data_IF_102486359480
#
_entry.id   IF_102486359480
#
_cell.length_a   1.000
_cell.length_b   1.000
_cell.length_c   1.000
_cell.angle_alpha   90.00
_cell.angle_beta   90.00
_cell.angle_gamma   90.00
#
_symmetry.space_group_name_H-M   'P 1'
#
loop_
_entity.id
_entity.type
_entity.pdbx_description
1 polymer ?
#
# COMPACT_ATOMS: atom_id res chain seq x y z
N UNK A 1 -30.81 -39.27 -45.43
CA UNK A 1 -30.54 -37.65 -45.46
C UNK A 1 -31.06 -36.94 -44.00
N UNK A 2 -30.46 -36.39 -42.86
CA UNK A 2 -30.74 -36.16 -41.71
C UNK A 2 -29.60 -34.54 -41.65
N UNK A 3 -29.86 -33.42 -41.28
CA UNK A 3 -29.71 -32.58 -41.24
C UNK A 3 -28.75 -32.01 -40.25
N UNK A 4 -27.76 -31.09 -40.46
CA UNK A 4 -26.70 -30.08 -40.14
C UNK A 4 -27.68 -29.46 -39.10
N UNK A 5 -27.56 -29.37 -37.35
CA UNK A 5 -28.06 -28.14 -37.41
C UNK A 5 -26.30 -27.52 -36.43
N UNK A 6 -25.73 -26.60 -36.98
CA UNK A 6 -24.19 -26.18 -36.07
C UNK A 6 -25.31 -25.12 -34.75
N UNK A 7 -25.10 -25.84 -33.67
CA UNK A 7 -25.34 -24.49 -32.32
C UNK A 7 -23.83 -23.68 -32.28
N UNK A 8 -24.19 -22.46 -32.93
CA UNK A 8 -22.97 -21.15 -32.41
C UNK A 8 -22.70 -20.96 -31.32
N UNK A 9 -21.83 -21.19 -30.50
CA UNK A 9 -21.28 -21.18 -29.15
C UNK A 9 -20.48 -19.83 -29.82
N UNK A 10 -21.14 -18.65 -28.89
CA UNK A 10 -20.88 -17.30 -28.53
C UNK A 10 -19.50 -17.04 -27.72
N UNK A 11 -18.18 -16.57 -28.42
CA UNK A 11 -17.14 -16.25 -28.02
C UNK A 11 -17.74 -15.38 -26.75
N UNK A 12 -16.96 -16.02 -25.17
CA UNK A 12 -16.86 -15.02 -24.09
C UNK A 12 -16.33 -13.83 -24.45
N UNK A 13 -16.90 -12.48 -24.45
CA UNK A 13 -16.06 -11.54 -24.25
C UNK A 13 -15.20 -11.25 -22.98
N UNK A 14 -14.08 -10.95 -22.72
CA UNK A 14 -13.52 -10.59 -21.53
C UNK A 14 -14.13 -9.41 -20.52
N UNK A 15 -14.76 -9.88 -19.52
CA UNK A 15 -14.72 -8.54 -18.37
C UNK A 15 -14.04 -7.81 -18.13
N UNK A 16 -14.75 -6.67 -19.01
CA UNK A 16 -14.67 -5.45 -18.34
C UNK A 16 -13.99 -5.00 -17.19
N UNK A 17 -12.15 -4.78 -16.87
CA UNK A 17 -11.74 -4.07 -15.35
C UNK A 17 -12.78 -3.22 -15.55
N UNK A 18 -14.09 -2.57 -14.87
CA UNK A 18 -14.56 -1.78 -13.67
C UNK A 18 -13.71 -1.24 -13.22
N UNK A 19 -13.03 -0.43 -13.24
CA UNK A 19 -12.34 0.37 -12.47
C UNK A 19 -13.42 1.65 -11.75
N UNK A 20 -13.44 1.09 -10.46
CA UNK A 20 -14.13 1.98 -9.51
C UNK A 20 -13.98 3.72 -9.97
N UNK A 21 -15.16 4.03 -9.99
CA UNK A 21 -15.39 5.73 -9.95
C UNK A 21 -14.82 6.71 -9.04
N UNK A 22 -14.06 7.68 -9.50
CA UNK A 22 -13.19 8.21 -8.16
C UNK A 22 -14.18 8.61 -7.30
N UNK A 23 -15.50 9.16 -7.45
CA UNK A 23 -16.35 9.65 -6.56
C UNK A 23 -16.44 8.84 -5.31
N UNK A 24 -16.48 7.35 -5.70
CA UNK A 24 -16.78 6.59 -4.15
C UNK A 24 -15.41 6.37 -3.53
N UNK A 25 -14.33 6.99 -3.70
CA UNK A 25 -13.11 7.30 -2.94
C UNK A 25 -12.83 9.03 -2.36
N UNK A 26 -13.56 9.69 -2.98
CA UNK A 26 -13.10 11.19 -2.19
C UNK A 26 -13.00 11.29 -0.70
N UNK A 27 -13.93 10.76 -0.37
CA UNK A 27 -14.15 10.95 1.40
C UNK A 27 -13.11 10.27 2.15
N UNK A 28 -11.89 9.51 0.97
CA UNK A 28 -10.98 8.88 1.59
C UNK A 28 -9.67 8.80 1.90
N UNK A 29 -9.41 10.11 1.76
CA UNK A 29 -8.09 10.58 1.90
C UNK A 29 -6.93 11.00 2.83
N UNK A 30 -5.57 10.17 2.84
CA UNK A 30 -5.04 10.52 4.36
C UNK A 30 -3.98 12.22 3.75
N UNK A 31 -3.96 13.06 4.51
CA UNK A 31 -3.00 13.99 4.41
C UNK A 31 -1.27 13.34 4.61
N UNK A 32 -0.67 12.85 3.50
CA UNK A 32 0.53 12.23 4.12
C UNK A 32 1.29 13.69 4.46
N UNK A 33 2.66 13.35 5.46
CA UNK A 33 3.04 14.83 5.94
C UNK A 33 3.75 14.71 5.22
N UNK A 34 4.36 16.18 4.32
CA UNK A 34 5.54 16.53 3.49
C UNK A 34 7.05 16.15 4.47
N UNK A 35 7.47 15.37 3.38
CA UNK A 35 8.89 14.68 3.73
C UNK A 35 9.87 15.71 3.38
N UNK A 36 9.66 17.16 3.93
CA UNK A 36 10.43 18.67 4.00
C UNK A 36 11.31 18.34 5.08
N UNK A 37 12.23 17.83 5.31
CA UNK A 37 13.52 18.34 6.00
C UNK A 37 14.47 17.71 5.27
N UNK A 38 15.55 18.58 4.55
CA UNK A 38 16.67 18.49 4.13
C UNK A 38 17.02 17.47 3.25
N UNK A 39 17.55 17.99 1.73
CA UNK A 39 18.24 17.64 0.96
C UNK A 39 17.77 18.06 -0.34
N UNK A 40 18.05 19.52 -0.50
CA UNK A 40 17.46 19.96 -2.25
C UNK A 40 19.35 20.51 -2.65
N UNK A 41 20.18 19.79 -3.03
CA UNK A 41 21.28 20.03 -3.66
C UNK A 41 21.53 18.86 -4.66
N UNK A 42 21.06 18.83 -5.84
CA UNK A 42 21.30 18.21 -6.79
C UNK A 42 20.66 18.18 -8.42
N UNK A 43 20.91 19.59 -9.23
CA UNK A 43 20.61 19.91 -9.96
C UNK A 43 20.82 18.82 -10.95
N UNK A 44 19.84 18.11 -11.31
CA UNK A 44 20.14 16.87 -12.34
C UNK A 44 18.77 16.85 -13.34
N UNK A 45 18.74 17.74 -14.28
CA UNK A 45 17.61 18.00 -14.99
C UNK A 45 16.76 16.56 -16.06
N UNK A 46 16.05 15.72 -15.26
CA UNK A 46 16.12 14.99 -16.10
C UNK A 46 14.47 13.85 -15.24
N UNK A 47 13.80 14.20 -14.15
CA UNK A 47 12.78 13.82 -13.82
C UNK A 47 12.22 14.08 -12.40
N UNK A 48 13.03 14.49 -11.63
CA UNK A 48 12.90 15.51 -10.15
C UNK A 48 12.21 16.67 -10.58
N UNK A 49 12.08 17.28 -11.55
CA UNK A 49 11.18 18.59 -11.43
C UNK A 49 9.40 18.22 -11.65
N UNK A 50 9.15 16.85 -12.13
CA UNK A 50 7.85 16.88 -11.76
C UNK A 50 7.48 16.58 -10.38
N UNK A 51 7.93 15.74 -9.35
CA UNK A 51 8.04 15.69 -7.86
C UNK A 51 8.10 16.94 -7.35
N UNK A 52 8.81 17.93 -8.10
CA UNK A 52 9.04 19.41 -6.94
C UNK A 52 7.63 20.05 -7.45
N UNK A 53 7.50 20.05 -8.17
CA UNK A 53 6.27 20.44 -8.98
C UNK A 53 5.27 20.10 -8.64
N UNK A 54 4.86 18.59 -8.34
CA UNK A 54 3.48 17.93 -7.80
C UNK A 54 2.93 18.27 -6.35
N UNK A 55 4.17 18.42 -5.53
CA UNK A 55 3.62 18.68 -4.32
C UNK A 55 3.71 20.31 -3.60
N UNK A 56 4.17 21.23 -4.37
CA UNK A 56 3.75 22.51 -3.95
C UNK A 56 2.60 23.27 -4.43
N UNK A 57 1.13 22.56 -5.14
CA UNK A 57 0.02 22.76 -5.05
C UNK A 57 -0.83 21.75 -4.08
N UNK A 58 -2.05 22.44 -2.79
CA UNK A 58 -1.82 21.90 -2.22
C UNK A 58 -3.53 21.07 -2.83
N UNK A 59 -4.48 21.56 -4.27
CA UNK A 59 -5.07 21.13 -4.21
C UNK A 59 -4.79 19.81 -5.38
N UNK A 60 -4.09 20.15 -6.49
CA UNK A 60 -2.90 18.81 -7.09
C UNK A 60 -2.70 17.76 -5.70
N UNK A 61 -1.84 17.91 -4.97
CA UNK A 61 -1.48 17.27 -4.23
C UNK A 61 -2.42 15.95 -3.21
N UNK A 62 -3.85 16.90 -3.18
CA UNK A 62 -4.77 15.77 -2.41
C UNK A 62 -4.89 14.98 -3.98
N UNK A 63 -5.61 14.97 -5.00
CA UNK A 63 -6.13 14.59 -6.01
C UNK A 63 -5.02 13.71 -5.94
N UNK A 64 -3.81 14.01 -6.28
CA UNK A 64 -2.53 12.38 -6.03
C UNK A 64 -2.93 11.64 -4.92
N UNK A 65 -2.90 12.11 -4.36
CA UNK A 65 -3.02 10.97 -2.93
C UNK A 65 -4.29 10.57 -3.25
N UNK A 66 -5.30 10.71 -3.49
CA UNK A 66 -6.61 9.99 -3.14
C UNK A 66 -6.00 9.15 -4.72
N UNK A 67 -5.50 9.18 -5.64
CA UNK A 67 -5.57 8.68 -6.78
C UNK A 67 -4.11 7.38 -6.57
N UNK A 68 -3.43 7.57 -5.58
CA UNK A 68 -2.47 6.69 -5.10
C UNK A 68 -2.99 5.65 -4.12
N UNK A 69 -3.86 6.61 -3.29
CA UNK A 69 -4.71 5.66 -2.20
C UNK A 69 -5.59 4.23 -2.96
N UNK A 70 -6.27 4.81 -4.00
CA UNK A 70 -6.79 4.28 -5.21
C UNK A 70 -5.92 3.17 -5.66
N UNK A 71 -4.94 3.73 -5.83
CA UNK A 71 -4.22 2.54 -7.02
C UNK A 71 -3.78 1.24 -5.75
N UNK A 72 -3.16 1.57 -4.89
CA UNK A 72 -2.85 0.77 -3.28
C UNK A 72 -3.65 -0.07 -2.93
N UNK A 73 -5.04 0.56 -3.02
CA UNK A 73 -6.45 0.03 -2.06
C UNK A 73 -6.79 -1.18 -3.53
N UNK A 74 -6.69 -0.92 -4.85
CA UNK A 74 -7.19 -2.10 -5.91
C UNK A 74 -5.98 -3.11 -5.88
N UNK A 75 -4.97 -2.29 -6.22
CA UNK A 75 -4.08 -3.80 -6.10
C UNK A 75 -3.53 -4.76 -4.92
N UNK A 76 -4.00 -4.31 -3.59
CA UNK A 76 -4.71 -5.24 -2.47
C UNK A 76 -5.46 -6.11 -2.79
N UNK A 77 -6.54 -5.24 -2.95
CA UNK A 77 -8.02 -5.91 -3.64
C UNK A 77 -7.64 -6.85 -4.54
N UNK A 78 -7.36 -6.85 -5.58
CA UNK A 78 -6.95 -7.49 -6.81
C UNK A 78 -5.83 -8.79 -6.21
N UNK A 79 -5.28 -8.25 -5.53
CA UNK A 79 -4.06 -10.12 -4.88
C UNK A 79 -5.14 -10.89 -3.72
N UNK A 80 -6.00 -10.26 -2.95
CA UNK A 80 -6.59 -10.83 -1.79
C UNK A 80 -7.83 -10.82 -1.82
N UNK A 81 -8.34 -10.43 -2.95
CA UNK A 81 -10.21 -10.82 -3.47
C UNK A 81 -11.05 -10.16 -2.32
N UNK A 82 -10.81 -8.90 -2.05
CA UNK A 82 -11.40 -7.92 -0.97
C UNK A 82 -12.22 -7.26 -0.89
N UNK A 83 -13.04 -6.71 0.07
CA UNK A 83 -14.13 -5.29 -0.45
C UNK A 83 -13.17 -4.06 -0.49
N UNK A 84 -12.87 -3.18 -1.55
CA UNK A 84 -11.99 -2.45 -1.57
C UNK A 84 -11.93 -1.03 -0.93
N UNK A 85 -13.96 -0.91 -0.85
CA UNK A 85 -14.19 -0.15 0.38
C UNK A 85 -13.68 0.05 1.75
N UNK A 86 -13.63 -1.54 2.08
CA UNK A 86 -13.37 -1.59 3.79
C UNK A 86 -11.80 -1.72 3.98
N UNK A 87 -11.05 -1.47 2.31
CA UNK A 87 -9.21 -1.85 2.61
C UNK A 87 -9.18 -0.28 2.35
N UNK A 88 -9.41 0.42 1.76
CA UNK A 88 -9.54 1.73 1.60
C UNK A 88 -9.39 2.50 2.39
N UNK A 89 -10.68 2.35 3.31
CA UNK A 89 -10.70 3.78 4.90
C UNK A 89 -10.10 3.17 5.39
N UNK A 90 -9.55 1.47 5.62
CA UNK A 90 -8.40 0.97 6.70
C UNK A 90 -7.35 1.92 6.31
N UNK A 91 -6.66 1.39 5.20
CA UNK A 91 -5.25 2.21 4.86
C UNK A 91 -5.49 3.78 5.22
N UNK A 92 -6.56 4.76 4.91
CA UNK A 92 -6.45 6.07 5.37
C UNK A 92 -6.45 5.90 7.00
N UNK A 93 -7.14 5.41 7.58
CA UNK A 93 -7.05 5.60 9.00
C UNK A 93 -6.09 5.35 9.31
N UNK A 94 -4.78 4.17 9.29
CA UNK A 94 -3.53 3.51 9.62
C UNK A 94 -2.85 5.34 9.11
N UNK A 95 -3.00 4.96 8.28
CA UNK A 95 -1.68 6.32 7.59
C UNK A 95 -1.97 7.85 7.96
N UNK A 96 -2.87 8.30 8.07
CA UNK A 96 -4.03 9.10 9.20
C UNK A 96 -3.32 9.61 10.33
N UNK A 97 -3.46 8.61 10.90
CA UNK A 97 -3.65 8.00 12.49
C UNK A 97 -1.97 7.91 12.83
N UNK A 98 -1.21 7.21 12.50
CA UNK A 98 0.14 7.41 12.30
C UNK A 98 0.81 8.02 12.11
N UNK A 99 0.17 9.38 11.14
CA UNK A 99 1.03 10.46 11.05
C UNK A 99 2.32 10.22 9.77
N UNK A 100 2.00 8.82 8.57
CA UNK A 100 2.58 8.35 8.15
C UNK A 100 3.46 9.43 6.89
N UNK A 101 4.60 9.37 6.69
CA UNK A 101 5.33 10.55 5.33
C UNK A 101 5.00 9.75 4.34
N UNK A 102 5.22 9.64 2.91
CA UNK A 102 5.21 9.55 1.92
C UNK A 102 6.53 8.58 1.77
N UNK A 103 7.67 8.65 1.89
CA UNK A 103 8.58 8.15 2.28
C UNK A 103 8.32 6.43 3.35
N UNK A 104 7.76 6.75 4.41
CA UNK A 104 7.55 5.68 4.98
C UNK A 104 6.41 4.43 4.28
N UNK A 105 5.24 5.63 4.08
CA UNK A 105 4.37 4.94 3.35
C UNK A 105 5.10 3.59 2.28
N UNK A 106 5.94 4.41 1.31
CA UNK A 106 6.61 3.74 0.44
C UNK A 106 7.30 2.16 1.11
N UNK A 107 8.13 2.41 1.97
CA UNK A 107 8.98 1.56 3.17
C UNK A 107 7.57 0.00 3.27
N UNK A 108 6.51 0.87 4.25
CA UNK A 108 5.47 0.17 4.51
C UNK A 108 4.72 -0.34 3.16
N UNK A 109 4.81 -0.28 2.06
CA UNK A 109 4.10 -0.96 1.22
C UNK A 109 5.40 -2.11 0.64
N UNK A 110 6.47 -1.63 0.79
CA UNK A 110 7.69 -3.15 0.20
C UNK A 110 7.13 -4.48 1.49
N UNK A 111 7.38 -3.89 2.59
CA UNK A 111 6.50 -4.81 3.69
C UNK A 111 5.50 -5.34 3.45
N UNK A 112 4.20 -4.58 3.14
CA UNK A 112 3.34 -5.26 2.49
C UNK A 112 3.22 -6.27 1.69
N UNK A 113 4.09 -5.69 0.41
CA UNK A 113 3.66 -6.63 -0.96
C UNK A 113 4.86 -8.03 -0.67
N UNK A 114 5.63 -8.01 0.61
CA UNK A 114 6.37 -9.28 0.64
C UNK A 114 4.99 -9.84 2.04
N UNK A 115 4.67 -9.78 2.88
CA UNK A 115 3.39 -10.12 3.76
C UNK A 115 2.34 -10.48 2.58
N UNK A 116 1.76 -10.09 1.73
CA UNK A 116 0.69 -10.53 0.91
C UNK A 116 1.31 -12.15 -0.09
N UNK A 117 2.47 -11.56 -0.31
CA UNK A 117 3.45 -12.73 -1.34
C UNK A 117 3.62 -14.37 -0.35
N UNK A 118 3.82 -13.55 1.24
CA UNK A 118 4.04 -14.48 1.95
C UNK A 118 2.23 -15.34 2.47
N UNK A 119 1.65 -14.95 2.54
CA UNK A 119 0.13 -14.90 3.17
C UNK A 119 -0.85 -14.97 2.01
N UNK A 120 -0.78 -14.36 1.10
CA UNK A 120 -2.16 -13.85 0.42
C UNK A 120 -3.04 -15.17 0.64
N UNK A 121 -3.18 -16.39 0.18
CA UNK A 121 -3.56 -17.83 0.33
C UNK A 121 -4.54 -17.95 1.25
N UNK A 122 -3.85 -17.19 2.68
CA UNK A 122 -4.68 -17.13 3.63
C UNK A 122 -5.83 -16.31 4.12
N UNK A 123 -5.52 -14.93 3.23
CA UNK A 123 -5.90 -13.75 3.15
C UNK A 123 -7.40 -13.96 2.17
N UNK A 124 -7.40 -14.62 1.14
CA UNK A 124 -8.04 -14.70 0.23
C UNK A 124 -9.86 -14.25 0.61
N UNK A 125 -10.71 -13.40 0.28
CA UNK A 125 -11.91 -12.95 1.18
C UNK A 125 -11.90 -12.69 2.39
N UNK A 126 -10.91 -12.62 3.33
CA UNK A 126 -11.07 -12.37 4.63
C UNK A 126 -10.27 -11.18 5.06
N UNK A 127 -11.18 -10.10 5.24
CA UNK A 127 -11.03 -8.14 4.99
C UNK A 127 -10.13 -8.21 5.96
N UNK A 128 -10.50 -8.92 7.08
CA UNK A 128 -10.35 -8.74 8.65
C UNK A 128 -8.27 -9.24 8.90
N UNK A 129 -8.42 -10.29 7.67
CA UNK A 129 -6.94 -10.70 7.50
C UNK A 129 -5.91 -9.95 6.92
N UNK A 130 -6.82 -9.32 5.47
CA UNK A 130 -6.20 -8.47 5.21
C UNK A 130 -5.44 -7.17 5.80
N UNK A 131 -6.57 -6.87 6.77
CA UNK A 131 -6.52 -5.59 7.77
C UNK A 131 -5.27 -5.53 8.79
N UNK A 132 -5.21 -7.43 9.25
CA UNK A 132 -4.09 -7.79 10.17
C UNK A 132 -2.91 -6.94 9.32
N UNK A 133 -2.58 -8.04 8.17
CA UNK A 133 -1.58 -7.79 7.35
C UNK A 133 -1.56 -6.27 6.65
N UNK A 134 -1.99 -5.31 7.10
CA UNK A 134 -1.38 -4.12 6.51
C UNK A 134 -1.25 -3.23 7.82
N UNK A 135 -1.61 -3.75 8.95
CA UNK A 135 -1.65 -2.99 10.04
C UNK A 135 -0.48 -3.70 10.19
N UNK A 136 0.00 -4.68 10.19
CA UNK A 136 1.57 -5.04 10.84
C UNK A 136 2.62 -4.77 9.79
N UNK A 137 2.34 -4.84 8.68
CA UNK A 137 3.11 -3.99 7.85
C UNK A 137 3.61 -3.28 7.93
N UNK A 138 2.83 -2.03 8.39
CA UNK A 138 2.99 -0.69 8.98
C UNK A 138 3.82 -0.38 9.96
N UNK A 139 3.40 -1.23 11.23
CA UNK A 139 4.05 -1.36 12.35
C UNK A 139 5.65 -1.68 11.77
N UNK A 140 5.93 -2.50 11.11
CA UNK A 140 7.38 -3.44 10.99
C UNK A 140 7.36 -2.33 9.91
N UNK A 141 7.43 -1.52 8.99
CA UNK A 141 7.90 -0.98 8.23
C UNK A 141 8.40 0.78 8.78
N UNK A 142 7.58 1.37 9.84
CA UNK A 142 7.70 2.49 11.25
C UNK A 142 9.11 2.20 11.89
N UNK A 143 9.58 0.89 11.76
CA UNK A 143 10.98 0.65 12.54
C UNK A 143 12.16 0.26 11.71
N UNK A 144 11.93 -0.28 10.38
CA UNK A 144 12.92 -1.39 9.62
C UNK A 144 14.17 -0.25 8.80
N UNK A 145 15.25 -0.18 9.71
CA UNK A 145 15.97 0.67 8.53
C UNK A 145 16.45 1.01 7.76
N UNK A 146 17.04 1.47 6.97
CA UNK A 146 17.44 1.82 5.91
C UNK A 146 18.62 1.53 5.84
N UNK A 147 18.91 0.33 5.66
CA UNK A 147 20.47 -0.35 5.75
C UNK A 147 20.71 -1.92 6.26
N UNK A 148 21.72 -2.72 5.40
CA UNK A 148 21.89 -3.87 5.70
C UNK A 148 22.45 -4.41 6.70
N UNK A 149 21.30 -3.49 7.93
CA UNK A 149 21.98 -4.60 9.35
C UNK A 149 20.97 -5.21 9.62
N UNK A 150 21.30 -6.35 10.00
CA UNK A 150 21.15 -7.91 10.41
C UNK A 150 20.45 -8.47 11.13
N UNK A 151 20.69 -7.14 12.55
CA UNK A 151 20.14 -7.05 13.59
C UNK A 151 18.76 -7.18 13.88
N UNK A 152 18.02 -8.62 14.24
CA UNK A 152 16.52 -8.71 14.54
C UNK A 152 16.02 -7.93 15.95
N UNK A 153 17.46 -6.65 17.14
CA UNK A 153 16.94 -6.16 17.85
C UNK A 153 16.18 -4.80 17.52
N UNK A 154 15.91 -4.38 16.11
CA UNK A 154 15.37 -3.35 15.91
C UNK A 154 13.88 -3.45 16.14
N UNK A 155 13.00 -4.64 16.22
CA UNK A 155 11.66 -4.56 16.30
C UNK A 155 10.98 -4.22 17.30
N UNK A 156 12.22 -4.30 18.81
CA UNK A 156 12.11 -3.73 20.05
C UNK A 156 11.91 -2.31 19.80
N UNK A 157 11.97 -1.05 18.99
CA UNK A 157 11.47 -0.16 18.83
C UNK A 157 9.62 -0.08 18.53
N UNK A 158 9.29 -0.62 18.77
CA UNK A 158 7.67 -0.72 18.16
C UNK A 158 7.02 0.31 19.36
N UNK A 159 6.66 1.35 18.84
CA UNK A 159 5.13 1.79 19.46
C UNK A 159 4.34 1.42 19.74
N UNK A 160 4.13 -0.09 21.02
CA UNK A 160 2.76 -0.53 21.39
C UNK A 160 1.37 0.30 21.65
N UNK A 161 2.16 1.51 22.07
CA UNK A 161 0.98 2.66 22.99
C UNK A 161 0.26 3.06 21.88
N UNK A 162 0.86 3.53 20.98
CA UNK A 162 0.75 4.27 19.55
C UNK A 162 -0.25 3.83 18.76
N UNK A 163 0.15 2.31 18.34
CA UNK A 163 -0.51 1.43 17.64
C UNK A 163 -1.53 0.53 18.41
N UNK A 164 -1.62 0.74 19.23
CA UNK A 164 -2.83 0.64 20.57
C UNK A 164 -4.31 1.50 19.73
N UNK A 165 -3.84 2.48 19.87
CA UNK A 165 -4.82 3.80 19.75
C UNK A 165 -5.42 3.62 18.19
N UNK A 166 -4.39 3.08 17.51
CA UNK A 166 -4.89 2.93 15.94
C UNK A 166 -5.68 1.87 15.64
N UNK A 167 -5.37 1.18 16.59
CA UNK A 167 -6.15 -0.69 16.03
C UNK A 167 -7.64 -0.18 16.68
N UNK A 168 -7.31 -0.33 17.83
CA UNK A 168 -8.20 -0.50 18.67
C UNK A 168 -7.67 -1.63 19.98
N UNK A 169 -6.55 -2.63 19.46
CA UNK A 169 -6.19 -3.73 20.34
C UNK A 169 -5.26 -3.10 21.35
N UNK A 170 -5.35 -4.12 22.27
CA UNK A 170 -4.39 -3.81 23.56
C UNK A 170 -2.93 -4.61 23.32
N UNK A 171 -2.11 -3.40 23.81
CA UNK A 171 -0.68 -3.55 23.40
C UNK A 171 0.00 -5.04 23.99
N UNK A 172 -0.91 -5.54 24.95
CA UNK A 172 -0.14 -6.96 24.37
C UNK A 172 -0.94 -7.74 23.98
N UNK A 173 -2.33 -7.94 22.77
CA UNK A 173 -2.41 -8.50 21.89
C UNK A 173 -1.92 -7.65 20.81
N UNK A 174 -1.27 -6.93 20.61
CA UNK A 174 -0.97 -6.27 19.16
C UNK A 174 1.00 -7.06 19.56
N UNK A 175 1.61 -7.40 20.46
CA UNK A 175 2.60 -7.48 20.87
C UNK A 175 2.77 -9.15 20.41
N UNK A 176 1.82 -9.66 21.28
CA UNK A 176 1.58 -10.97 21.34
C UNK A 176 1.29 -11.59 19.34
N UNK A 177 0.67 -10.82 18.43
CA UNK A 177 -0.01 -11.57 17.41
C UNK A 177 1.48 -10.72 16.39
N UNK A 178 1.84 -9.84 16.82
CA UNK A 178 2.90 -9.43 15.68
C UNK A 178 4.10 -10.43 16.23
N UNK A 179 4.83 -10.65 17.26
CA UNK A 179 5.73 -11.59 16.97
C UNK A 179 4.98 -12.77 16.62
N UNK A 180 4.22 -13.15 16.68
CA UNK A 180 3.53 -14.30 16.20
C UNK A 180 3.97 -14.39 14.53
N UNK A 181 3.59 -13.38 14.23
CA UNK A 181 3.38 -12.95 12.62
C UNK A 181 5.12 -12.83 11.94
N UNK A 182 5.50 -12.15 12.77
CA UNK A 182 7.22 -12.15 12.17
C UNK A 182 8.06 -13.35 12.38
N UNK A 183 7.68 -14.24 12.83
CA UNK A 183 8.15 -15.68 13.75
C UNK A 183 7.53 -16.26 11.88
N UNK A 184 6.32 -16.34 11.61
CA UNK A 184 5.63 -17.25 10.49
C UNK A 184 6.37 -16.24 9.32
N UNK A 185 6.72 -15.36 9.50
CA UNK A 185 7.61 -14.30 8.22
C UNK A 185 8.93 -15.05 7.73
N UNK A 186 9.77 -15.95 8.75
CA UNK A 186 10.89 -16.15 8.82
C UNK A 186 11.93 -15.61 8.16
N UNK A 187 12.06 -14.02 8.74
CA UNK A 187 13.11 -13.33 8.13
C UNK A 187 12.92 -12.64 6.74
N UNK A 188 12.22 -12.81 6.01
CA UNK A 188 11.62 -12.59 4.55
C UNK A 188 11.00 -10.63 4.85
N UNK A 189 11.38 -10.27 6.05
CA UNK A 189 10.33 -8.82 6.05
C UNK A 189 11.38 -7.71 6.18
N UNK A 190 12.94 -8.20 5.45
CA UNK A 190 13.89 -7.03 5.62
C UNK A 190 13.92 -6.16 3.71
N UNK A 191 13.71 -4.70 4.34
CA UNK A 191 13.44 -3.98 3.11
C UNK A 191 14.60 -2.97 2.84
N UNK A 192 14.64 -3.53 1.43
CA UNK A 192 16.60 -2.82 0.56
C UNK A 192 15.83 -1.55 -0.17
N UNK A 193 16.74 -0.46 -0.07
CA UNK A 193 16.72 0.86 -0.66
C UNK A 193 15.81 0.42 -2.21
N UNK A 194 17.08 -0.21 -3.26
CA UNK A 194 16.21 -0.62 -4.56
C UNK A 194 14.75 -0.89 -4.49
N UNK A 195 14.15 -1.79 -3.53
CA UNK A 195 13.12 -2.31 -3.80
C UNK A 195 12.05 -0.95 -3.35
N UNK A 196 12.49 0.09 -1.89
CA UNK A 196 11.90 1.00 -1.93
C UNK A 196 11.57 2.08 -2.90
N UNK A 197 12.56 2.19 -3.80
CA UNK A 197 12.65 2.97 -5.14
C UNK A 197 11.75 2.34 -6.28
N UNK A 198 12.00 0.97 -6.21
CA UNK A 198 10.94 0.44 -7.30
C UNK A 198 9.44 0.45 -7.06
N UNK A 199 8.87 0.43 -5.36
CA UNK A 199 7.72 0.52 -5.31
C UNK A 199 7.14 2.19 -5.86
N UNK A 200 8.36 3.22 -5.62
CA UNK A 200 8.47 4.70 -5.61
C UNK A 200 8.00 4.92 -7.43
N UNK A 201 8.45 4.17 -7.95
CA UNK A 201 9.07 4.59 -9.48
C UNK A 201 7.73 4.03 -9.67
N UNK A 202 7.03 2.58 -9.60
CA UNK A 202 5.91 1.78 -9.95
C UNK A 202 4.18 2.45 -9.62
N UNK A 203 4.67 3.28 -7.84
CA UNK A 203 3.14 4.45 -8.12
C UNK A 203 3.32 5.77 -8.64
N UNK A 204 4.35 6.34 -9.05
CA UNK A 204 4.38 7.42 -9.85
C UNK A 204 3.83 7.10 -11.62
N UNK A 205 4.69 6.18 -11.89
CA UNK A 205 4.27 5.65 -13.57
C UNK A 205 2.71 5.49 -13.40
N UNK A 206 1.85 4.70 -12.67
CA UNK A 206 0.65 4.27 -12.21
C UNK A 206 -0.21 5.50 -12.41
N UNK A 207 0.04 6.42 -11.34
CA UNK A 207 -0.48 7.92 -10.76
C UNK A 207 -0.38 8.58 -12.39
N UNK A 208 1.02 8.88 -12.98
CA UNK A 208 0.91 9.53 -14.59
C UNK A 208 0.03 8.56 -15.66
N UNK A 209 0.11 7.74 -15.51
CA UNK A 209 -0.97 6.51 -16.33
C UNK A 209 -2.47 6.78 -16.37
N UNK A 210 -2.87 7.01 -15.01
CA UNK A 210 -4.39 7.24 -14.62
C UNK A 210 -4.42 8.41 -14.73
N UNK A 211 -3.76 9.45 -14.82
CA UNK A 211 -3.57 11.68 -14.73
C UNK A 211 -3.77 11.54 -16.32
N UNK A 212 -3.17 11.25 -17.01
CA UNK A 212 -3.42 10.78 -18.79
C UNK A 212 -4.75 10.39 -19.05
N UNK A 213 -5.49 9.85 -18.30
CA UNK A 213 -6.58 9.03 -18.90
C UNK A 213 -7.73 10.00 -18.34
N UNK A 214 -7.35 10.78 -17.52
CA UNK A 214 -8.60 12.19 -17.36
C UNK A 214 -8.25 13.44 -17.83
#
# INVERSE_FOLDING_TARGET
>A
MQNYTYSATQPHLPQSCCIPRFDAISDCVPDLVSDTVSDIESEDEGDEEYEVRLFKNTAQRTQIMNLMMIIISTEITNKTNTDLKAIARFLKTVITRAGTSFNELTKNLVVLKKVIGLFAKEAVGRTTHVQKMILFSFMIGSVVPLNNSTDSSHLLSINFTSWSKISGLSESQLDSQLTSFISNANSQLFVLDEEINGVKSDLFKEVKRHAKVI
#
